data_IF_074634613117
#
_entry.id   IF_074634613117
#
_cell.length_a   1.000
_cell.length_b   1.000
_cell.length_c   1.000
_cell.angle_alpha   90.00
_cell.angle_beta   90.00
_cell.angle_gamma   90.00
#
_symmetry.space_group_name_H-M   'P 1'
#
loop_
_entity.id
_entity.type
_entity.pdbx_description
1 polymer ?
#
# COMPACT_ATOMS: atom_id res chain seq x y z
N UNK A 1 12.49 -3.81 -20.43
CA UNK A 1 13.02 -2.55 -20.05
C UNK A 1 12.15 -1.78 -19.34
N UNK A 2 12.03 -1.48 -18.15
CA UNK A 2 11.40 -0.98 -17.04
C UNK A 2 11.95 0.89 -17.28
N UNK A 3 11.13 1.52 -17.89
CA UNK A 3 12.19 3.04 -17.86
C UNK A 3 11.97 3.77 -16.72
N UNK A 4 12.88 4.53 -16.02
CA UNK A 4 13.04 4.98 -14.89
C UNK A 4 11.98 6.52 -14.92
N UNK A 5 11.46 6.59 -16.27
CA UNK A 5 10.93 8.16 -16.70
C UNK A 5 9.12 7.85 -16.82
N UNK A 6 8.57 7.07 -16.69
CA UNK A 6 7.26 6.51 -16.71
C UNK A 6 6.48 6.90 -15.26
N UNK A 7 5.86 8.09 -14.97
CA UNK A 7 5.09 8.21 -13.93
C UNK A 7 4.24 7.04 -13.59
N UNK A 8 4.23 6.58 -12.31
CA UNK A 8 3.87 4.97 -12.59
C UNK A 8 2.45 5.43 -11.87
N UNK A 9 1.50 5.57 -12.87
CA UNK A 9 -0.11 5.20 -12.96
C UNK A 9 -0.66 4.50 -12.92
N UNK A 10 -1.66 4.35 -11.56
CA UNK A 10 -2.39 3.29 -11.37
C UNK A 10 -3.46 2.44 -12.54
N UNK A 11 -3.11 1.77 -12.54
CA UNK A 11 -4.64 1.44 -13.60
C UNK A 11 -5.75 0.33 -12.94
N UNK A 12 -7.11 0.40 -12.94
CA UNK A 12 -7.89 0.28 -12.88
C UNK A 12 -8.06 -1.57 -12.43
N UNK A 13 -6.94 -2.19 -13.60
CA UNK A 13 -6.70 -3.73 -13.26
C UNK A 13 -5.91 -3.72 -11.89
N UNK A 14 -5.26 -2.68 -11.47
CA UNK A 14 -3.98 -2.93 -10.35
C UNK A 14 -4.97 -3.54 -9.23
N UNK A 15 -6.44 -2.82 -8.87
CA UNK A 15 -7.33 -3.40 -8.04
C UNK A 15 -7.67 -4.94 -7.95
N UNK A 16 -7.17 -5.46 -8.68
CA UNK A 16 -7.60 -7.20 -9.06
C UNK A 16 -6.81 -8.12 -8.32
N UNK A 17 -7.32 -8.81 -7.38
CA UNK A 17 -6.35 -9.85 -6.98
C UNK A 17 -6.06 -10.69 -7.31
N UNK A 18 -6.60 -11.33 -8.61
CA UNK A 18 -6.56 -12.07 -9.97
C UNK A 18 -5.75 -13.50 -9.03
N UNK A 19 -6.77 -13.78 -7.99
CA UNK A 19 -6.72 -15.19 -7.15
C UNK A 19 -7.96 -15.84 -7.24
N UNK A 20 -8.11 -17.12 -7.24
CA UNK A 20 -9.42 -17.66 -7.65
C UNK A 20 -9.70 -18.20 -5.91
N UNK A 21 -10.58 -18.45 -5.12
CA UNK A 21 -10.89 -18.49 -3.78
C UNK A 21 -12.00 -19.99 -3.56
N UNK A 22 -11.92 -20.49 -4.83
CA UNK A 22 -12.36 -21.88 -4.84
C UNK A 22 -10.97 -23.06 -4.48
N UNK A 23 -9.68 -22.64 -4.21
CA UNK A 23 -8.48 -23.67 -4.09
C UNK A 23 -8.31 -22.87 -2.63
N UNK A 24 -7.94 -23.62 -1.70
CA UNK A 24 -6.58 -23.27 -0.38
C UNK A 24 -5.33 -22.43 -0.86
N UNK A 25 -5.42 -21.28 -0.09
CA UNK A 25 -4.57 -20.62 -0.34
C UNK A 25 -3.14 -21.25 0.09
N UNK A 26 -1.96 -21.14 -0.58
CA UNK A 26 -0.58 -21.79 -0.74
C UNK A 26 -0.35 -20.98 0.69
N UNK A 27 0.05 -22.09 1.64
CA UNK A 27 1.29 -21.56 2.52
C UNK A 27 2.88 -21.80 1.99
N UNK A 28 3.02 -20.57 1.23
CA UNK A 28 4.63 -20.86 0.54
C UNK A 28 5.50 -20.35 1.70
N UNK A 29 6.13 -21.32 2.23
CA UNK A 29 7.32 -21.13 3.56
C UNK A 29 7.67 -19.86 4.13
N UNK A 30 8.89 -19.84 4.55
CA UNK A 30 8.94 -19.10 5.96
C UNK A 30 9.45 -17.48 5.83
N UNK A 31 10.02 -16.85 4.47
CA UNK A 31 9.61 -15.43 3.89
C UNK A 31 9.89 -15.75 2.54
N UNK A 32 8.74 -15.36 1.98
CA UNK A 32 9.06 -14.37 0.86
C UNK A 32 9.76 -15.17 -0.89
N UNK A 33 10.15 -16.43 -0.61
CA UNK A 33 10.52 -16.84 -1.46
C UNK A 33 9.85 -18.33 -2.34
N UNK A 34 9.40 -18.05 -3.64
CA UNK A 34 8.82 -18.74 -4.42
C UNK A 34 9.59 -18.84 -5.84
N UNK A 35 9.91 -20.23 -6.63
CA UNK A 35 11.33 -20.52 -7.01
C UNK A 35 11.92 -19.82 -8.33
N UNK A 36 10.41 -19.05 -9.12
CA UNK A 36 10.89 -18.70 -10.45
C UNK A 36 10.61 -17.56 -10.48
N UNK A 37 9.26 -16.58 -9.91
CA UNK A 37 8.65 -15.46 -9.58
C UNK A 37 8.42 -14.88 -8.75
N UNK A 38 9.04 -14.29 -7.64
CA UNK A 38 8.92 -14.16 -6.35
C UNK A 38 7.36 -13.47 -6.10
N UNK A 39 7.68 -12.87 -4.82
CA UNK A 39 6.04 -12.34 -4.51
C UNK A 39 6.69 -10.28 -5.13
N UNK A 40 5.70 -10.20 -5.95
CA UNK A 40 5.89 -8.99 -6.48
C UNK A 40 5.22 -7.77 -5.32
N UNK A 41 6.30 -7.42 -5.23
CA UNK A 41 5.51 -6.21 -3.66
C UNK A 41 5.16 -5.12 -4.41
N UNK A 42 5.86 -4.68 -5.12
CA UNK A 42 5.55 -3.41 -6.33
C UNK A 42 3.76 -3.60 -6.67
N UNK A 43 3.46 -4.84 -7.34
CA UNK A 43 2.04 -5.27 -7.96
C UNK A 43 1.25 -5.16 -6.16
N UNK A 44 1.89 -5.78 -5.57
CA UNK A 44 0.86 -6.23 -4.15
C UNK A 44 1.14 -4.21 -3.56
N UNK A 45 1.78 -3.53 -3.41
CA UNK A 45 1.95 -1.73 -3.51
C UNK A 45 0.66 -0.87 -3.75
N UNK A 46 1.11 -1.49 -5.33
CA UNK A 46 -0.25 -0.60 -6.57
C UNK A 46 -1.42 -1.47 -6.25
N UNK A 47 -1.61 -2.47 -6.02
CA UNK A 47 -3.01 -3.49 -5.56
C UNK A 47 -3.47 -2.76 -3.92
N UNK A 48 -2.78 -2.05 -3.36
CA UNK A 48 -3.28 -1.74 -1.77
C UNK A 48 -3.74 -0.66 -2.19
N UNK A 49 -3.06 0.34 -2.71
CA UNK A 49 -3.23 1.53 -3.03
C UNK A 49 -4.50 2.11 -4.21
N UNK A 50 -4.75 0.82 -4.83
CA UNK A 50 -5.38 1.12 -5.90
C UNK A 50 -6.92 0.72 -5.39
N UNK A 51 -6.83 0.02 -4.38
CA UNK A 51 -8.20 -0.08 -3.68
C UNK A 51 -8.24 0.63 -2.85
N UNK A 52 -7.42 1.19 -1.61
CA UNK A 52 -7.73 2.46 -1.45
C UNK A 52 -8.44 3.70 -1.81
N UNK A 53 -8.16 3.78 -3.04
CA UNK A 53 -8.13 5.00 -3.94
C UNK A 53 -9.91 4.35 -4.11
N UNK A 54 -10.01 3.44 -4.74
CA UNK A 54 -11.65 3.06 -5.15
C UNK A 54 -12.60 3.02 -3.72
N UNK A 55 -12.19 2.83 -2.83
CA UNK A 55 -12.68 2.61 -1.51
C UNK A 55 -12.70 4.20 -0.90
N UNK A 56 -12.05 5.06 -1.20
CA UNK A 56 -12.35 6.65 -1.08
C UNK A 56 -13.62 7.45 -2.41
N UNK A 57 -12.92 7.05 -3.72
CA UNK A 57 -13.96 7.44 -4.61
C UNK A 57 -15.81 6.96 -4.31
N UNK A 58 -15.79 5.41 -3.61
CA UNK A 58 -16.88 5.48 -3.29
C UNK A 58 -17.31 5.94 -2.19
N UNK A 59 -16.45 6.59 -1.07
CA UNK A 59 -17.34 7.56 0.37
C UNK A 59 -17.36 8.69 -0.28
N UNK A 60 -17.82 9.80 0.28
CA UNK A 60 -18.64 10.69 0.43
C UNK A 60 -17.16 11.66 0.61
N UNK A 61 -15.97 11.13 1.10
CA UNK A 61 -15.13 11.61 1.69
C UNK A 61 -13.88 12.32 0.86
N UNK A 62 -13.28 13.50 0.69
CA UNK A 62 -12.45 13.70 -0.25
C UNK A 62 -10.97 13.61 0.39
N UNK A 63 -10.65 13.01 1.54
CA UNK A 63 -9.34 12.61 1.83
C UNK A 63 -9.62 11.24 2.98
N UNK A 64 -8.65 10.34 3.21
CA UNK A 64 -8.25 9.70 4.25
C UNK A 64 -7.08 9.85 5.27
N UNK A 65 -7.17 9.57 6.53
CA UNK A 65 -6.30 10.35 7.19
C UNK A 65 -6.03 9.83 8.45
N UNK A 66 -5.29 8.45 8.64
CA UNK A 66 -5.05 7.29 9.37
C UNK A 66 -3.98 7.14 10.22
N UNK A 67 -4.28 6.82 11.78
CA UNK A 67 -2.97 7.47 12.40
C UNK A 67 -2.28 5.36 13.43
N UNK A 68 -3.10 4.81 12.93
CA UNK A 68 -2.83 3.41 12.64
C UNK A 68 -1.74 2.81 11.97
N UNK A 69 -1.02 2.43 12.49
CA UNK A 69 0.38 1.01 12.26
C UNK A 69 0.10 0.85 11.01
N UNK A 70 -1.02 -0.11 11.39
CA UNK A 70 -1.23 -1.51 9.92
C UNK A 70 -1.75 -0.72 9.06
N UNK A 71 -2.40 0.75 8.92
CA UNK A 71 -2.92 1.56 8.07
C UNK A 71 -1.97 2.04 7.55
N UNK A 72 -1.09 2.72 7.99
CA UNK A 72 0.12 3.25 7.64
C UNK A 72 0.76 2.81 6.43
N UNK A 73 1.14 1.48 7.04
CA UNK A 73 2.13 0.43 6.55
C UNK A 73 1.34 -0.06 5.35
N UNK A 74 0.07 -0.10 5.10
CA UNK A 74 -0.97 -0.40 4.60
C UNK A 74 -1.16 0.34 2.96
N UNK A 75 -1.07 1.83 2.70
CA UNK A 75 -1.14 2.91 2.42
C UNK A 75 0.57 2.62 1.46
N UNK A 76 1.23 2.96 2.47
CA UNK A 76 2.54 3.43 2.47
C UNK A 76 3.57 2.01 1.95
N UNK A 77 3.34 0.80 2.09
CA UNK A 77 4.03 -0.15 2.06
C UNK A 77 5.16 -0.23 3.58
N UNK A 78 5.34 1.08 4.58
CA UNK A 78 6.02 1.36 5.11
C UNK A 78 6.29 0.64 6.65
N UNK A 79 6.56 -0.55 7.20
CA UNK A 79 6.78 -0.69 8.27
C UNK A 79 7.68 0.02 9.54
N UNK A 80 6.39 0.62 10.83
CA UNK A 80 7.17 1.35 11.72
C UNK A 80 7.33 0.39 13.23
N UNK A 81 7.69 1.21 13.82
CA UNK A 81 8.17 0.23 15.21
C UNK A 81 7.45 0.64 16.29
N UNK A 82 7.21 -0.62 16.77
CA UNK A 82 6.36 -0.66 17.91
C UNK A 82 5.77 0.55 18.49
N UNK A 83 7.16 1.45 19.13
CA UNK A 83 6.86 2.51 19.95
C UNK A 83 5.82 3.41 19.32
N UNK A 84 5.20 3.88 17.82
CA UNK A 84 4.81 4.82 17.10
C UNK A 84 3.41 4.19 17.26
N UNK A 85 2.89 3.11 17.91
CA UNK A 85 1.82 2.28 17.58
C UNK A 85 1.17 3.01 18.64
N UNK A 86 1.29 3.78 20.01
CA UNK A 86 0.89 4.30 21.28
C UNK A 86 1.04 5.84 21.37
N UNK A 87 1.91 6.46 20.41
CA UNK A 87 2.00 7.42 20.57
C UNK A 87 1.47 8.52 19.83
N UNK A 88 0.88 7.59 18.48
CA UNK A 88 -0.23 8.24 17.12
C UNK A 88 1.07 9.36 16.44
N UNK A 89 2.45 9.41 16.92
CA UNK A 89 2.73 10.45 16.47
C UNK A 89 3.39 10.24 14.76
N UNK A 90 2.73 9.48 14.26
CA UNK A 90 2.91 9.33 12.48
C UNK A 90 1.54 9.00 11.95
N UNK A 91 1.35 10.08 10.98
CA UNK A 91 0.13 9.62 10.06
C UNK A 91 0.09 9.54 8.38
N UNK A 92 -0.71 8.69 8.25
CA UNK A 92 -0.60 8.32 6.79
C UNK A 92 -1.98 9.76 6.12
N UNK A 93 -1.28 10.34 5.48
CA UNK A 93 -2.92 11.55 4.09
C UNK A 93 -2.79 10.77 3.05
N UNK A 94 -4.13 10.31 2.82
CA UNK A 94 -4.69 10.30 1.13
C UNK A 94 -5.18 11.14 0.62
N UNK A 95 -5.20 11.99 -0.24
CA UNK A 95 -5.75 13.12 -0.51
C UNK A 95 -6.39 12.68 -2.04
N UNK A 96 -7.61 12.34 -2.40
CA UNK A 96 -7.99 12.19 -3.57
C UNK A 96 -7.58 10.90 -4.39
N UNK A 97 -7.13 11.53 -5.48
CA UNK A 97 -6.04 10.55 -6.27
C UNK A 97 -4.58 10.53 -6.28
N UNK A 98 -4.45 11.54 -5.47
CA UNK A 98 -2.47 12.02 -4.78
C UNK A 98 -2.16 10.65 -4.75
N UNK A 99 -0.51 10.52 -4.48
CA UNK A 99 0.32 9.73 -3.41
C UNK A 99 0.14 9.75 -2.14
N UNK A 100 -0.12 8.71 -1.28
CA UNK A 100 0.15 8.97 0.34
C UNK A 100 0.91 9.69 0.64
N UNK A 101 0.63 10.23 1.28
CA UNK A 101 1.73 11.21 2.70
C UNK A 101 1.87 10.71 3.43
N UNK A 102 3.30 10.28 4.24
CA UNK A 102 3.43 9.61 5.08
C UNK A 102 4.50 10.79 6.13
N UNK A 103 3.62 11.20 7.22
CA UNK A 103 4.34 12.27 8.08
C UNK A 103 4.35 11.77 9.30
N UNK A 104 5.58 11.86 10.22
CA UNK A 104 5.92 11.63 10.92
C UNK A 104 7.33 12.19 11.67
N UNK A 105 7.86 12.39 13.10
CA UNK A 105 8.21 13.23 13.89
C UNK A 105 9.53 12.89 13.03
N UNK A 106 10.05 12.01 12.72
CA UNK A 106 11.27 11.51 11.91
C UNK A 106 11.29 11.05 10.57
N UNK A 107 10.49 10.98 9.71
CA UNK A 107 9.92 10.22 8.83
C UNK A 107 8.97 11.15 7.86
N UNK A 108 9.73 11.59 6.58
CA UNK A 108 8.83 11.90 5.18
C UNK A 108 8.91 11.12 4.01
N UNK A 109 8.05 10.38 4.06
CA UNK A 109 8.27 9.45 3.11
C UNK A 109 7.52 9.99 2.41
N UNK A 110 7.98 10.43 0.78
CA UNK A 110 6.96 10.06 -0.61
C UNK A 110 7.70 9.21 -1.38
N UNK A 111 6.99 8.52 -1.58
CA UNK A 111 8.01 7.05 -2.43
C UNK A 111 7.57 7.46 -3.56
N UNK A 112 8.42 7.84 -4.43
CA UNK A 112 8.95 8.46 -5.88
C UNK A 112 8.23 6.99 -6.59
#
# INVERSE_FOLDING_TARGET
MTNALSPRILQPSDSNQNWSWDRPIPALGHTAVDFERRVDHDRLRRYRLSRAKNALKNSTCGSILTFDVNNIRYFTGTKLVNGSKTKCVVFALLAGDDKPLCLGFWFRCCSS
#
